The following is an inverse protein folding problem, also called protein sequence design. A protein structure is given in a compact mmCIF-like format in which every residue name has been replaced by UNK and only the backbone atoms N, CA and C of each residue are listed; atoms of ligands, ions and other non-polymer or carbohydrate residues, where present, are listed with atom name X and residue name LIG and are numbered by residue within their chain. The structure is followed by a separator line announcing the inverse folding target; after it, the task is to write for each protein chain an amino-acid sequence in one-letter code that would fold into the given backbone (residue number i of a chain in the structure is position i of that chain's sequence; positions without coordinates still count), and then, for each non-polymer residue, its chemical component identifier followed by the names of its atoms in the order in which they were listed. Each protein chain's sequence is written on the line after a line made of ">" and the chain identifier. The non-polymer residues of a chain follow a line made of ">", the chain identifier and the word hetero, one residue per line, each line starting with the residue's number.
data_IF_519902552373
#
_entry.id   IF_519902552373
#
_cell.length_a   1.000
_cell.length_b   1.000
_cell.length_c   1.000
_cell.angle_alpha   90.00
_cell.angle_beta   90.00
_cell.angle_gamma   90.00
#
_symmetry.space_group_name_H-M   'P 1'
#
loop_
_entity.id
_entity.type
_entity.pdbx_description
1 polymer ?
#
# COMPACT_ATOMS: atom_id res chain seq x y z
N UNK A 1 7.47 -20.45 8.03
CA UNK A 1 6.85 -19.40 7.82
C UNK A 1 6.78 -17.58 7.73
N UNK A 2 6.98 -17.20 7.05
CA UNK A 2 6.80 -15.83 6.71
C UNK A 2 5.81 -15.14 7.61
N UNK A 3 5.98 -14.12 8.50
CA UNK A 3 4.98 -13.92 8.73
C UNK A 3 4.65 -12.47 7.86
N UNK A 4 3.50 -12.54 7.32
CA UNK A 4 3.18 -11.02 6.26
C UNK A 4 1.76 -10.72 7.03
N UNK A 5 1.90 -9.44 6.82
CA UNK A 5 0.95 -8.50 7.75
C UNK A 5 0.43 -7.76 7.20
N UNK A 6 -1.19 -7.44 6.11
CA UNK A 6 -1.77 -6.93 5.68
C UNK A 6 -2.52 -5.80 6.02
N UNK A 7 -2.06 -4.51 5.12
CA UNK A 7 -2.63 -3.43 6.08
C UNK A 7 -3.91 -3.11 5.31
N UNK A 8 -4.79 -2.94 5.17
CA UNK A 8 -5.98 -2.48 4.72
C UNK A 8 -7.53 -2.43 4.95
N UNK A 9 -8.05 -1.18 4.53
CA UNK A 9 -9.62 -1.02 4.74
C UNK A 9 -10.49 -1.44 3.72
N UNK A 10 -10.21 -2.08 3.03
CA UNK A 10 -10.98 -2.92 1.78
C UNK A 10 -11.95 -3.84 1.93
N UNK A 11 -11.93 -4.34 3.23
CA UNK A 11 -12.83 -5.22 3.65
C UNK A 11 -13.89 -3.83 4.37
N UNK A 12 -13.68 -3.24 4.44
CA UNK A 12 -14.96 -2.68 5.34
C UNK A 12 -15.90 -1.30 4.39
N UNK A 13 -15.99 -1.86 3.06
CA UNK A 13 -16.83 -0.98 2.33
C UNK A 13 -17.67 -2.00 1.44
N UNK A 14 -18.59 -2.59 1.63
CA UNK A 14 -19.25 -3.47 0.83
C UNK A 14 -20.13 -2.79 -0.26
N UNK A 15 -20.16 -3.70 -1.48
CA UNK A 15 -20.67 -2.73 -2.89
C UNK A 15 -19.78 -2.07 -3.66
N UNK A 16 -18.37 -2.27 -3.60
CA UNK A 16 -17.42 -1.44 -4.64
C UNK A 16 -16.67 -2.58 -4.65
N UNK A 17 -16.16 -2.91 -6.19
CA UNK A 17 -15.59 -3.97 -6.97
C UNK A 17 -14.58 -3.76 -6.42
N UNK A 18 -13.54 -3.57 -5.90
CA UNK A 18 -12.27 -2.78 -5.13
C UNK A 18 -11.88 -3.99 -4.45
N UNK A 19 -13.10 -3.88 -3.20
CA UNK A 19 -12.55 -5.08 -2.12
C UNK A 19 -12.49 -6.14 -2.51
N UNK A 20 -13.37 -6.96 -4.06
CA UNK A 20 -12.68 -8.16 -4.27
C UNK A 20 -11.36 -8.66 -4.47
N UNK A 21 -10.44 -7.75 -5.24
CA UNK A 21 -9.24 -7.90 -5.90
C UNK A 21 -8.23 -8.01 -4.31
N UNK A 22 -8.72 -7.36 -3.65
CA UNK A 22 -7.57 -7.68 -2.30
C UNK A 22 -7.96 -9.12 -1.40
N UNK A 23 -9.47 -9.19 -1.25
CA UNK A 23 -9.67 -10.40 -0.82
C UNK A 23 -9.44 -11.50 -1.35
N UNK A 24 -9.27 -11.82 -2.99
CA UNK A 24 -8.84 -12.77 -3.68
C UNK A 24 -7.35 -12.55 -3.63
N UNK A 25 -6.65 -11.68 -3.64
CA UNK A 25 -5.16 -11.83 -3.34
C UNK A 25 -5.09 -12.20 -2.13
N UNK A 26 -5.67 -11.85 -1.06
CA UNK A 26 -5.48 -12.49 -0.07
C UNK A 26 -6.12 -14.22 0.64
N UNK A 27 -6.99 -14.41 -0.46
CA UNK A 27 -7.52 -15.82 -0.55
C UNK A 27 -6.48 -16.50 -1.27
N UNK A 28 -5.84 -16.22 -2.40
CA UNK A 28 -4.91 -16.49 -3.03
C UNK A 28 -3.73 -17.12 -2.19
N UNK A 29 -3.13 -16.08 -1.31
CA UNK A 29 -1.95 -16.40 -0.48
C UNK A 29 -2.00 -17.34 0.48
N UNK A 30 -3.30 -17.42 1.06
CA UNK A 30 -3.53 -18.41 1.69
C UNK A 30 -4.12 -19.64 1.27
N UNK A 31 -4.73 -20.17 0.17
CA UNK A 31 -4.95 -20.94 -0.40
C UNK A 31 -3.89 -21.89 -1.05
N UNK A 32 -2.86 -21.15 -1.64
CA UNK A 32 -1.55 -21.52 -2.15
C UNK A 32 -0.32 -21.95 -1.69
N UNK A 33 -0.35 -21.06 -0.71
CA UNK A 33 0.83 -21.15 0.47
C UNK A 33 0.53 -20.91 1.80
N UNK A 34 -0.03 -22.24 2.38
CA UNK A 34 -0.66 -22.17 3.31
C UNK A 34 0.82 -22.39 4.33
N UNK A 35 1.89 -23.07 4.07
CA UNK A 35 3.00 -23.61 5.02
C UNK A 35 4.26 -22.54 4.59
N UNK A 36 4.09 -21.93 3.87
CA UNK A 36 5.21 -20.61 3.14
C UNK A 36 4.57 -18.94 4.31
N UNK A 37 3.32 -18.79 4.28
CA UNK A 37 3.19 -17.58 4.49
C UNK A 37 2.07 -17.60 5.85
N UNK A 38 2.28 -17.18 6.89
CA UNK A 38 1.69 -16.31 7.89
C UNK A 38 0.33 -15.21 7.74
N UNK A 39 -0.15 -15.27 7.00
CA UNK A 39 -1.05 -14.03 6.60
C UNK A 39 -1.49 -13.61 8.26
N UNK A 40 -1.59 -12.58 8.06
CA UNK A 40 -2.22 -11.54 9.04
C UNK A 40 -2.57 -10.31 8.36
N UNK A 41 -4.32 -9.93 8.91
CA UNK A 41 -4.98 -8.61 8.51
C UNK A 41 -4.83 -7.75 9.63
N UNK A 42 -4.53 -6.15 9.05
CA UNK A 42 -4.33 -5.45 10.56
C UNK A 42 -4.09 -5.33 11.69
N UNK A 43 -3.01 -6.80 11.71
CA UNK A 43 -2.34 -6.63 13.28
C UNK A 43 -1.20 -6.10 13.35
N UNK A 44 -1.34 -5.62 14.90
CA UNK A 44 -0.43 -4.83 15.23
C UNK A 44 0.93 -5.84 15.98
N UNK A 45 0.93 -6.94 15.73
CA UNK A 45 1.75 -7.77 16.16
C UNK A 45 3.45 -7.94 15.28
N UNK A 46 4.53 -8.14 15.91
CA UNK A 46 5.58 -8.27 15.26
C UNK A 46 5.46 -9.37 13.79
N UNK A 47 5.86 -8.50 12.87
CA UNK A 47 5.59 -9.63 11.51
C UNK A 47 7.20 -9.42 10.72
N UNK A 48 7.43 -10.26 9.80
CA UNK A 48 8.44 -10.12 9.11
C UNK A 48 8.21 -9.08 7.49
N UNK A 49 7.06 -9.28 7.03
CA UNK A 49 6.93 -8.15 6.16
C UNK A 49 5.26 -7.19 6.58
N UNK A 50 5.50 -6.56 6.15
CA UNK A 50 4.20 -5.40 6.37
C UNK A 50 4.00 -4.49 4.83
N UNK A 51 2.36 -5.00 4.20
CA UNK A 51 2.14 -5.21 3.17
C UNK A 51 0.86 -3.81 3.30
N UNK A 52 1.66 -2.54 3.18
CA UNK A 52 0.33 -1.85 2.99
C UNK A 52 -0.41 -1.37 1.82
N UNK A 53 -1.98 -1.47 1.84
CA UNK A 53 -2.37 -1.51 0.65
C UNK A 53 -3.48 -0.37 0.79
N UNK A 54 -4.01 0.24 1.91
CA UNK A 54 -4.54 1.50 2.12
C UNK A 54 -3.53 2.27 2.71
N UNK A 55 -3.99 4.12 2.25
CA UNK A 55 -3.72 4.92 3.15
C UNK A 55 -3.92 5.72 4.08
N UNK A 56 -3.65 4.79 5.60
CA UNK A 56 -4.67 6.26 6.35
C UNK A 56 -3.91 6.49 7.48
N UNK A 57 -4.19 7.60 8.51
CA UNK A 57 -3.08 7.96 9.46
C UNK A 57 -2.67 7.21 10.65
N UNK A 58 -3.68 5.82 10.75
CA UNK A 58 -3.65 4.96 11.78
C UNK A 58 -2.47 4.11 10.91
N UNK A 59 -2.44 3.50 10.02
CA UNK A 59 -1.42 2.55 8.90
C UNK A 59 0.16 3.50 8.85
N UNK A 60 -0.18 4.97 8.67
CA UNK A 60 0.76 6.15 8.55
C UNK A 60 1.57 5.76 10.01
N UNK A 61 0.98 5.63 10.92
CA UNK A 61 2.16 6.16 12.20
C UNK A 61 2.52 4.63 12.78
N UNK A 62 1.44 3.33 11.87
CA UNK A 62 2.06 2.17 12.14
C UNK A 62 3.48 1.82 11.94
N UNK A 63 3.55 2.71 10.55
CA UNK A 63 5.15 2.38 10.13
C UNK A 63 6.40 2.87 10.54
N UNK A 64 6.49 3.40 11.98
CA UNK A 64 7.35 4.13 12.42
C UNK A 64 7.64 3.03 13.78
N UNK A 65 6.77 1.82 14.05
CA UNK A 65 7.00 0.53 14.50
C UNK A 65 8.19 -0.05 14.00
N UNK A 66 9.19 -0.69 14.90
CA UNK A 66 10.27 -1.73 14.26
C UNK A 66 9.67 -2.83 14.23
N UNK A 67 8.59 -3.07 15.25
CA UNK A 67 7.63 -4.63 14.47
C UNK A 67 7.04 -4.83 12.87
N UNK A 68 7.18 -3.85 12.35
CA UNK A 68 6.61 -3.48 10.81
C UNK A 68 7.49 -4.36 9.97
N UNK A 69 8.84 -5.11 10.12
CA UNK A 69 9.54 -5.90 9.35
C UNK A 69 10.06 -4.91 7.97
N UNK A 70 10.00 -5.55 6.62
CA UNK A 70 10.03 -5.08 5.50
C UNK A 70 8.89 -4.66 5.07
N UNK A 71 8.75 -3.45 5.42
CA UNK A 71 7.39 -2.43 4.52
C UNK A 71 7.21 -2.26 2.93
N UNK A 72 6.00 -2.84 2.63
CA UNK A 72 6.15 -2.97 1.06
C UNK A 72 4.68 -1.59 0.98
N UNK A 73 4.65 -1.00 -0.04
CA UNK A 73 3.82 -0.05 -0.28
C UNK A 73 2.88 -0.38 -1.35
N UNK A 74 1.66 -0.77 -1.69
CA UNK A 74 0.78 -0.61 -2.67
C UNK A 74 0.50 0.80 -3.02
N UNK A 75 0.76 1.07 -4.90
CA UNK A 75 0.27 2.37 -4.73
C UNK A 75 -0.23 2.41 -5.84
N UNK A 76 -1.67 2.61 -5.24
CA UNK A 76 -2.82 2.74 -6.74
C UNK A 76 -3.33 3.98 -7.13
N UNK A 77 -2.43 4.94 -6.26
CA UNK A 77 -2.29 6.51 -6.79
C UNK A 77 -1.01 6.92 -6.86
N UNK A 78 -1.35 8.70 -7.32
CA UNK A 78 -0.28 9.36 -6.63
C UNK A 78 -0.78 10.75 -6.50
N UNK A 79 -0.61 11.79 -5.80
CA UNK A 79 -1.12 12.96 -5.83
C UNK A 79 -1.45 13.31 -7.37
N UNK A 80 -0.93 13.34 -8.44
CA UNK A 80 -1.15 14.01 -9.98
C UNK A 80 -2.51 13.05 -10.30
N UNK A 81 -2.28 11.93 -9.98
CA UNK A 81 -3.69 10.98 -10.36
C UNK A 81 -5.05 11.37 -10.12
N UNK A 82 -4.87 12.20 -8.86
CA UNK A 82 -5.87 12.69 -8.02
C UNK A 82 -6.92 13.84 -8.01
N UNK A 83 -5.80 14.94 -9.30
CA UNK A 83 -6.08 16.51 -9.37
C UNK A 83 -7.67 16.66 -9.76
N UNK A 84 -7.70 15.79 -10.78
CA UNK A 84 -9.58 15.61 -11.47
C UNK A 84 -9.83 14.44 -10.91
N UNK A 85 -10.03 14.11 -9.56
CA UNK A 85 -10.82 12.63 -9.30
C UNK A 85 -11.84 13.28 -7.78
N UNK A 86 -10.82 14.30 -7.32
CA UNK A 86 -11.51 14.39 -5.74
C UNK A 86 -10.92 15.46 -5.65
N UNK A 87 -12.48 16.30 -5.06
CA UNK A 87 -12.36 17.51 -4.91
C UNK A 87 -11.81 18.10 -3.20
N UNK A 88 -10.81 17.92 -2.90
CA UNK A 88 -10.07 18.54 -2.03
C UNK A 88 -9.97 20.13 -1.57
N UNK A 89 -11.03 20.89 -0.86
CA UNK A 89 -10.63 22.19 -0.93
C UNK A 89 -9.02 22.67 -0.24
N UNK A 90 -8.33 23.93 -0.91
CA UNK A 90 -7.73 24.25 -0.64
C UNK A 90 -7.65 24.86 0.96
N UNK A 91 -6.66 24.50 2.15
CA UNK A 91 -5.36 24.08 1.61
C UNK A 91 -5.12 22.87 1.97
N UNK A 92 -5.97 21.87 2.21
CA UNK A 92 -5.85 20.53 2.61
C UNK A 92 -5.40 20.10 1.81
N UNK A 93 -5.81 20.48 0.56
CA UNK A 93 -5.20 19.55 -0.91
C UNK A 93 -3.42 18.70 -0.39
N UNK A 94 -2.88 20.40 -0.11
CA UNK A 94 -1.16 20.12 -0.32
C UNK A 94 -1.02 19.44 1.25
N UNK A 95 -1.32 19.94 1.58
CA UNK A 95 -0.99 18.68 3.61
C UNK A 95 -2.01 17.27 2.56
N UNK A 96 -2.62 16.70 2.48
CA UNK A 96 -2.74 15.52 1.99
C UNK A 96 -1.82 15.19 0.83
N UNK A 97 -1.26 15.48 -0.03
CA UNK A 97 -0.18 15.19 -0.97
C UNK A 97 0.99 15.08 -0.41
N UNK A 98 1.49 16.06 0.48
CA UNK A 98 2.65 15.82 1.53
C UNK A 98 2.19 14.58 2.24
N UNK A 99 1.67 14.45 2.98
CA UNK A 99 1.32 13.09 3.67
C UNK A 99 1.23 11.71 2.86
N UNK A 100 0.46 11.37 1.53
CA UNK A 100 0.46 10.78 0.56
C UNK A 100 2.24 10.54 0.28
N UNK A 101 2.98 11.33 0.29
CA UNK A 101 4.58 11.22 -0.67
C UNK A 101 5.47 10.75 0.67
N UNK A 102 4.93 11.29 2.03
CA UNK A 102 5.26 11.01 3.06
C UNK A 102 5.45 9.19 3.32
N UNK A 103 4.24 8.94 2.95
CA UNK A 103 3.83 7.53 3.30
C UNK A 103 4.62 6.86 2.76
N UNK A 104 4.69 6.88 0.88
CA UNK A 104 5.30 5.99 0.00
C UNK A 104 6.79 6.17 0.53
N UNK A 105 7.37 7.39 1.33
CA UNK A 105 8.78 7.48 1.39
C UNK A 105 9.57 6.42 2.85
N UNK A 106 8.21 6.02 3.34
CA UNK A 106 8.32 5.47 4.96
C UNK A 106 8.48 3.58 4.38
N UNK A 107 8.13 3.23 3.10
CA UNK A 107 8.41 2.00 2.66
C UNK A 107 9.76 1.39 1.75
N UNK A 108 10.09 0.62 2.43
CA UNK A 108 11.23 -0.25 1.97
C UNK A 108 11.42 -0.56 0.90
N UNK A 109 10.34 -0.92 0.12
CA UNK A 109 9.75 -1.57 -1.31
C UNK A 109 8.23 -0.96 -1.43
N UNK A 110 8.15 -0.61 -3.27
CA UNK A 110 7.25 -0.21 -3.39
C UNK A 110 6.18 -0.71 -4.59
N UNK A 111 5.55 -1.34 -4.39
CA UNK A 111 5.17 -2.01 -5.57
C UNK A 111 3.58 -1.09 -6.45
N UNK A 112 3.61 -1.08 -7.99
CA UNK A 112 3.27 -0.11 -8.57
C UNK A 112 2.10 -0.76 -9.68
N UNK A 113 1.25 -0.22 -9.64
CA UNK A 113 -0.12 -1.12 -10.96
C UNK A 113 0.03 -0.72 -12.07
N UNK A 114 1.00 0.62 -12.62
CA UNK A 114 0.81 1.58 -13.83
C UNK A 114 2.68 1.90 -13.55
N UNK A 115 3.05 1.33 -14.64
CA UNK A 115 4.24 1.89 -14.99
C UNK A 115 4.53 3.66 -15.01
N UNK A 116 3.72 4.14 -15.39
CA UNK A 116 3.92 5.65 -15.23
C UNK A 116 3.93 6.13 -14.06
N UNK A 117 3.60 6.10 -12.61
CA UNK A 117 3.73 5.89 -11.97
C UNK A 117 5.46 5.74 -11.04
N UNK A 118 5.83 4.73 -11.95
CA UNK A 118 7.57 4.80 -11.48
C UNK A 118 8.64 6.53 -11.75
N UNK A 119 8.57 7.24 -12.70
CA UNK A 119 9.12 8.48 -12.92
C UNK A 119 8.47 9.22 -11.80
N UNK A 120 7.35 9.50 -11.82
CA UNK A 120 6.44 10.28 -10.46
C UNK A 120 7.52 10.33 -9.39
N UNK A 121 6.98 9.08 -8.67
CA UNK A 121 7.63 8.86 -7.68
C UNK A 121 9.35 8.62 -7.58
N UNK A 122 10.09 8.43 -8.31
CA UNK A 122 11.71 8.87 -8.33
C UNK A 122 11.59 10.35 -8.37
N UNK A 123 10.68 11.26 -9.09
CA UNK A 123 10.82 13.00 -9.04
C UNK A 123 10.52 13.34 -7.28
N UNK A 124 9.69 12.66 -6.68
CA UNK A 124 9.41 12.84 -5.21
C UNK A 124 10.83 11.99 -4.27
N UNK A 125 11.83 11.73 -4.96
CA UNK A 125 13.02 11.17 -4.42
C UNK A 125 13.20 9.95 -3.65
N UNK A 126 12.18 8.97 -4.10
CA UNK A 126 12.27 7.48 -4.35
C UNK A 126 13.18 6.72 -5.23
N UNK A 127 13.66 6.22 -4.87
CA UNK A 127 14.58 5.14 -6.35
C UNK A 127 14.00 4.41 -6.57
N UNK A 128 14.50 4.22 -7.71
CA UNK A 128 13.47 3.03 -9.14
C UNK A 128 13.85 1.66 -8.62
N UNK A 129 15.21 1.98 -8.10
CA UNK A 129 15.09 0.24 -7.45
C UNK A 129 14.83 -0.46 -6.34
N UNK A 130 14.09 0.50 -5.60
CA UNK A 130 12.57 -0.04 -4.34
C UNK A 130 11.50 -0.17 -5.28
N UNK A 131 11.35 0.27 -6.86
CA UNK A 131 9.92 0.37 -7.27
C UNK A 131 9.54 -1.02 -8.07
N UNK A 132 9.13 -1.76 -8.38
CA UNK A 132 8.63 -2.22 -9.26
C UNK A 132 7.00 -2.61 -10.08
N UNK A 133 6.97 -2.68 -10.69
CA UNK A 133 5.52 -2.70 -11.73
C UNK A 133 5.53 -4.12 -11.53
N UNK A 134 4.09 -4.25 -11.08
CA UNK A 134 3.22 -5.38 -11.48
C UNK A 134 1.77 -5.48 -11.82
N UNK A 135 1.67 -5.61 -13.27
CA UNK A 135 0.82 -5.68 -14.20
C UNK A 135 -0.87 -6.15 -13.31
N UNK A 136 -1.67 -4.78 -12.90
CA UNK A 136 -3.24 -5.95 -12.50
C UNK A 136 -3.70 -6.39 -13.86
N UNK A 137 -4.15 -7.46 -13.92
CA UNK A 137 -5.04 -8.18 -14.71
C UNK A 137 -6.43 -8.40 -14.12
N UNK A 138 -7.39 -7.43 -15.06
CA UNK A 138 -8.87 -7.16 -14.79
C UNK A 138 -9.52 -8.58 -15.82
#
# INVERSE_FOLDING_TARGET
>A
MLKINMFSTADKVKGQGVGSAYLELVRMLKDHFPDDFKIKINSYAPADISHYHTINPSFYLSTFSKKRGRKIGYVHFIPETLEGSIKIPQPFKAIFYKYVIAFYKRMDHIVVVNPSFIPKLEQYGIPKERITYIPNFV
#
